data_IF_779182142215
#
_entry.id   IF_779182142215
#
_cell.length_a   1.000
_cell.length_b   1.000
_cell.length_c   1.000
_cell.angle_alpha   90.00
_cell.angle_beta   90.00
_cell.angle_gamma   90.00
#
_symmetry.space_group_name_H-M   'P 1'
#
loop_
_entity.id
_entity.type
_entity.pdbx_description
1 polymer ?
#
# COMPACT_ATOMS: atom_id res chain seq x y z
N UNK A 1 -24.98 87.42 31.91
CA UNK A 1 -23.92 87.97 31.47
C UNK A 1 -22.54 87.44 32.63
N UNK A 2 -21.38 87.13 31.55
CA UNK A 2 -20.31 86.57 31.83
C UNK A 2 -20.44 85.37 32.46
N UNK A 3 -19.53 84.77 32.13
CA UNK A 3 -18.47 83.89 31.13
C UNK A 3 -17.33 82.80 31.62
N UNK A 4 -17.42 81.37 30.50
CA UNK A 4 -17.42 80.28 31.11
C UNK A 4 -15.67 80.29 31.37
N UNK A 5 -15.07 78.91 32.47
CA UNK A 5 -13.79 78.97 32.74
C UNK A 5 -13.75 77.23 32.44
N UNK A 6 -12.81 77.10 31.27
CA UNK A 6 -11.97 76.46 30.76
C UNK A 6 -11.36 75.02 31.94
N UNK A 7 -11.65 73.80 31.26
CA UNK A 7 -10.07 72.88 31.56
C UNK A 7 -10.26 71.44 31.11
N UNK A 8 -9.88 70.83 30.04
CA UNK A 8 -8.76 70.30 29.08
C UNK A 8 -8.82 69.15 30.10
N UNK A 9 -9.07 67.77 29.23
CA UNK A 9 -8.10 67.52 28.44
C UNK A 9 -7.16 66.21 28.96
N UNK A 10 -7.64 64.74 28.75
CA UNK A 10 -7.06 63.84 28.28
C UNK A 10 -7.67 63.00 27.58
N UNK A 11 -7.90 62.51 26.22
CA UNK A 11 -8.71 61.91 25.53
C UNK A 11 -7.60 60.56 25.46
N UNK A 12 -7.71 59.23 26.54
CA UNK A 12 -6.79 58.16 25.84
C UNK A 12 -7.14 57.55 24.64
N UNK A 13 -6.20 57.90 23.64
CA UNK A 13 -6.57 57.04 22.41
C UNK A 13 -6.01 55.30 22.79
N UNK A 14 -6.63 54.47 22.94
CA UNK A 14 -6.55 52.84 22.95
C UNK A 14 -6.18 52.62 22.03
N UNK A 15 -4.47 52.43 21.82
CA UNK A 15 -3.89 51.82 20.79
C UNK A 15 -4.55 50.39 20.24
N UNK A 16 -4.84 49.94 19.47
CA UNK A 16 -5.66 48.16 19.46
C UNK A 16 -3.82 47.89 19.24
N UNK A 17 -4.05 46.64 20.17
CA UNK A 17 -2.60 45.64 20.09
C UNK A 17 -2.33 45.13 18.65
N UNK A 18 -0.57 45.63 18.57
CA UNK A 18 -0.38 45.08 16.79
C UNK A 18 -0.61 43.45 16.49
N UNK A 19 -1.66 43.65 15.68
CA UNK A 19 -1.84 42.43 15.06
C UNK A 19 -0.61 41.53 15.14
N UNK A 20 -0.53 40.48 15.25
CA UNK A 20 0.66 39.59 15.38
C UNK A 20 0.52 38.98 14.21
N UNK A 21 0.90 39.80 12.98
CA UNK A 21 1.00 38.79 11.52
C UNK A 21 1.94 37.32 11.71
N UNK A 22 1.16 37.01 12.46
CA UNK A 22 1.87 35.13 12.09
C UNK A 22 2.19 34.81 10.64
N UNK A 23 3.39 34.81 10.20
CA UNK A 23 3.38 34.59 8.73
C UNK A 23 2.01 33.66 8.31
N UNK A 24 1.35 34.56 7.43
CA UNK A 24 0.54 33.94 6.13
C UNK A 24 0.81 32.72 5.64
N UNK A 25 1.47 31.50 5.92
CA UNK A 25 1.34 30.23 5.54
C UNK A 25 0.40 30.88 3.97
N UNK A 26 0.82 31.11 2.58
CA UNK A 26 -0.01 30.75 1.63
C UNK A 26 -0.88 29.50 1.50
N UNK A 27 -1.66 29.91 0.85
CA UNK A 27 -3.34 29.05 0.80
C UNK A 27 -2.86 28.22 -0.67
N UNK A 28 -1.85 27.60 -0.93
CA UNK A 28 -1.53 26.83 -1.80
C UNK A 28 -0.77 25.50 -1.11
N UNK A 29 -1.94 24.61 -0.72
CA UNK A 29 -1.55 23.67 -0.10
C UNK A 29 -2.13 22.68 -1.40
N UNK A 30 -1.17 22.25 -2.12
CA UNK A 30 -1.86 21.39 -3.06
C UNK A 30 -1.95 20.40 -2.21
N UNK A 31 -2.69 19.97 -2.99
CA UNK A 31 -2.60 18.00 -2.12
C UNK A 31 -2.00 16.90 -2.24
N UNK A 32 -1.17 16.81 -1.11
CA UNK A 32 0.37 17.01 -0.84
C UNK A 32 -0.41 14.92 -0.32
N UNK A 33 -0.32 14.29 -1.26
CA UNK A 33 -1.22 13.02 -0.99
C UNK A 33 0.41 12.21 -0.22
N UNK A 34 0.30 11.72 0.64
CA UNK A 34 0.84 10.90 1.97
C UNK A 34 1.78 9.63 1.07
N UNK A 35 2.65 9.17 1.79
CA UNK A 35 3.43 7.82 1.61
C UNK A 35 2.57 7.03 2.54
N UNK A 36 1.71 5.87 2.11
CA UNK A 36 1.33 4.54 3.16
C UNK A 36 2.45 3.52 3.39
N UNK A 37 2.39 3.40 4.67
CA UNK A 37 2.91 2.17 5.84
C UNK A 37 2.11 1.23 5.60
N UNK A 38 1.89 0.31 4.93
CA UNK A 38 1.63 -1.03 5.07
C UNK A 38 2.47 -1.70 5.54
N UNK A 39 2.23 -2.64 6.61
CA UNK A 39 3.01 -3.78 7.65
C UNK A 39 2.38 -4.46 8.44
N UNK A 40 2.66 -5.54 8.67
CA UNK A 40 2.28 -6.54 9.74
C UNK A 40 2.91 -6.02 11.30
N UNK A 41 1.71 -6.18 12.41
CA UNK A 41 2.18 -5.25 13.61
C UNK A 41 3.25 -5.92 13.91
N UNK A 42 3.75 -7.26 14.18
CA UNK A 42 4.25 -8.34 14.38
C UNK A 42 6.06 -7.68 14.36
N UNK A 43 5.90 -7.16 12.54
CA UNK A 43 7.50 -6.65 12.33
C UNK A 43 7.81 -5.28 12.98
N UNK A 44 7.14 -4.67 14.26
CA UNK A 44 7.34 -3.28 14.26
C UNK A 44 8.02 -3.79 16.11
N UNK A 45 9.36 -3.15 16.03
CA UNK A 45 9.87 -3.36 17.09
C UNK A 45 9.59 -2.75 18.32
N UNK A 46 9.14 -1.56 17.98
CA UNK A 46 8.58 -0.48 18.79
C UNK A 46 6.99 -0.61 19.18
N UNK A 47 6.67 -1.38 18.46
CA UNK A 47 4.68 -2.33 19.32
C UNK A 47 5.45 -2.75 20.22
N UNK A 48 6.20 -4.05 19.71
CA UNK A 48 6.70 -4.89 20.39
C UNK A 48 7.22 -4.62 22.02
N UNK A 49 8.13 -3.92 22.34
CA UNK A 49 8.62 -2.95 22.89
C UNK A 49 7.44 -2.68 24.29
N UNK A 50 6.31 -1.97 23.46
CA UNK A 50 5.18 -1.43 24.22
C UNK A 50 4.24 -2.91 24.57
N UNK A 51 4.41 -4.01 24.06
CA UNK A 51 3.53 -5.02 24.53
C UNK A 51 4.56 -5.89 25.39
N UNK A 52 5.54 -5.71 25.68
CA UNK A 52 6.14 -6.30 26.68
C UNK A 52 6.21 -5.39 28.12
N UNK A 53 6.28 -4.41 28.16
CA UNK A 53 5.78 -3.47 29.05
C UNK A 53 4.62 -3.80 29.92
N UNK A 54 3.53 -3.61 28.71
CA UNK A 54 2.13 -4.13 29.44
C UNK A 54 2.37 -6.03 29.55
N UNK A 55 3.34 -6.48 29.59
CA UNK A 55 2.94 -7.89 29.53
C UNK A 55 1.94 -8.70 28.86
N UNK A 56 2.16 -8.18 27.71
CA UNK A 56 1.39 -9.09 26.17
C UNK A 56 2.67 -9.62 25.57
N UNK A 57 3.54 -9.35 25.38
CA UNK A 57 4.81 -9.91 24.66
C UNK A 57 5.99 -10.61 25.50
N UNK A 58 7.01 -11.43 24.98
CA UNK A 58 8.20 -12.08 25.99
C UNK A 58 9.12 -10.58 24.78
N UNK A 59 10.36 -11.04 25.58
CA UNK A 59 11.84 -10.49 25.07
C UNK A 59 12.20 -10.91 23.86
N UNK A 60 11.90 -12.40 23.48
CA UNK A 60 12.30 -13.10 22.43
C UNK A 60 11.19 -12.97 21.61
N UNK A 61 10.28 -12.29 21.77
CA UNK A 61 9.63 -12.02 20.34
C UNK A 61 10.45 -10.55 19.54
N UNK A 62 11.03 -9.85 20.48
CA UNK A 62 11.89 -8.84 19.82
C UNK A 62 12.67 -9.76 18.61
N UNK A 63 13.14 -10.46 18.66
CA UNK A 63 13.99 -11.41 17.78
C UNK A 63 13.25 -11.49 16.13
N UNK A 64 11.99 -11.77 16.55
CA UNK A 64 10.81 -12.01 15.24
C UNK A 64 10.61 -10.74 14.60
N UNK A 65 11.27 -9.46 15.06
CA UNK A 65 10.63 -8.54 14.55
C UNK A 65 11.52 -8.38 12.92
N UNK A 66 12.77 -8.37 12.54
CA UNK A 66 13.94 -7.99 11.98
C UNK A 66 14.27 -6.92 12.53
N UNK A 67 15.57 -6.59 11.82
CA UNK A 67 16.32 -4.99 12.10
C UNK A 67 15.90 -4.05 11.82
N UNK A 68 14.64 -4.41 10.60
CA UNK A 68 14.00 -2.95 10.45
C UNK A 68 12.69 -2.78 10.53
N UNK A 69 12.45 -1.31 11.41
CA UNK A 69 10.82 -1.13 11.86
C UNK A 69 10.27 -0.48 11.21
N UNK A 70 8.51 -0.37 11.05
CA UNK A 70 8.35 0.07 9.88
C UNK A 70 8.11 1.44 10.67
N UNK A 71 7.23 1.28 11.70
CA UNK A 71 7.06 2.55 12.47
C UNK A 71 8.13 3.66 12.96
N UNK A 72 9.29 3.17 12.77
CA UNK A 72 10.41 4.30 12.68
C UNK A 72 11.51 4.77 11.68
N UNK A 73 11.97 3.39 11.25
CA UNK A 73 13.18 3.60 10.37
C UNK A 73 12.49 4.11 8.77
N UNK A 74 11.08 3.13 8.32
CA UNK A 74 10.62 4.01 7.25
C UNK A 74 9.83 4.86 7.40
N UNK A 75 9.34 5.24 8.38
CA UNK A 75 8.64 6.44 8.78
C UNK A 75 9.91 7.76 8.98
N UNK A 76 10.89 7.56 9.41
CA UNK A 76 11.79 8.49 9.78
C UNK A 76 12.54 9.11 8.56
N UNK A 77 12.48 8.17 7.65
CA UNK A 77 12.92 8.07 6.21
C UNK A 77 11.68 9.05 4.82
N UNK A 78 10.81 8.13 5.36
CA UNK A 78 9.87 9.50 4.57
C UNK A 78 9.27 11.16 4.86
N UNK A 79 9.74 10.86 6.03
CA UNK A 79 10.26 12.29 6.57
C UNK A 79 11.16 13.26 5.89
N UNK A 80 12.12 12.50 6.11
CA UNK A 80 13.54 12.90 5.29
C UNK A 80 13.81 12.80 4.10
N UNK A 81 12.42 12.48 3.04
CA UNK A 81 12.73 12.76 1.60
C UNK A 81 11.41 14.00 1.63
N UNK A 82 11.20 14.46 2.57
CA UNK A 82 9.93 15.32 2.39
C UNK A 82 8.90 15.63 2.46
N UNK A 83 8.39 14.36 2.17
CA UNK A 83 7.30 13.15 2.25
C UNK A 83 6.02 13.28 3.53
N UNK A 84 4.83 13.25 3.80
CA UNK A 84 4.41 13.38 4.64
C UNK A 84 3.55 11.27 5.05
N UNK A 85 4.30 10.62 6.20
CA UNK A 85 4.10 9.43 5.95
C UNK A 85 2.42 8.97 6.80
N UNK A 86 1.71 7.86 6.35
CA UNK A 86 0.60 7.44 6.23
C UNK A 86 1.06 6.18 7.62
N UNK A 87 0.48 6.53 8.64
CA UNK A 87 0.55 5.07 9.75
C UNK A 87 -0.15 4.90 10.25
N UNK A 88 -1.25 3.73 10.68
CA UNK A 88 -2.08 3.20 11.26
C UNK A 88 -2.11 3.84 13.02
N UNK A 89 -0.92 3.48 13.49
CA UNK A 89 -0.82 3.94 14.81
C UNK A 89 -1.33 4.93 15.21
N UNK A 90 -1.08 6.25 14.20
CA UNK A 90 -1.26 7.55 14.69
C UNK A 90 -2.77 7.94 13.70
N UNK A 91 -3.28 7.52 12.80
CA UNK A 91 -4.55 7.62 11.98
C UNK A 91 -5.61 7.18 12.07
N UNK A 92 -5.72 6.23 12.51
CA UNK A 92 -6.64 5.64 12.86
C UNK A 92 -7.49 5.73 14.37
N UNK A 93 -8.45 6.01 13.97
CA UNK A 93 -9.93 6.41 15.06
C UNK A 93 -9.90 5.19 15.91
N UNK A 94 -10.06 5.40 17.15
CA UNK A 94 -11.33 4.17 18.28
C UNK A 94 -12.31 4.24 17.92
N UNK A 95 -13.23 3.32 17.47
CA UNK A 95 -14.22 3.53 17.28
C UNK A 95 -15.16 3.58 15.90
N UNK A 96 -14.52 3.33 15.04
CA UNK A 96 -14.62 3.26 13.33
C UNK A 96 -14.37 1.90 12.96
N UNK A 97 -14.52 1.44 11.76
CA UNK A 97 -14.33 0.39 11.43
C UNK A 97 -12.79 0.49 10.61
N UNK A 98 -11.96 -0.90 10.58
CA UNK A 98 -10.82 -0.37 10.46
C UNK A 98 -10.38 -0.30 8.85
N UNK A 99 -11.14 -1.48 8.28
CA UNK A 99 -11.39 -1.41 7.11
C UNK A 99 -11.72 0.00 6.15
N UNK A 100 -12.65 0.07 6.41
CA UNK A 100 -13.53 1.64 5.77
C UNK A 100 -12.41 2.69 6.20
N UNK A 101 -11.54 2.90 7.14
CA UNK A 101 -10.46 4.06 7.41
C UNK A 101 -9.50 3.98 6.59
N UNK A 102 -8.79 2.73 6.39
CA UNK A 102 -7.64 1.98 5.12
C UNK A 102 -8.17 2.84 4.05
N UNK A 103 -9.21 1.93 3.71
CA UNK A 103 -9.75 2.51 2.18
C UNK A 103 -9.70 3.07 1.80
N UNK A 104 -10.28 4.07 3.07
CA UNK A 104 -10.25 5.86 2.38
C UNK A 104 -9.30 6.88 2.58
N UNK A 105 -8.12 6.47 3.14
CA UNK A 105 -6.56 6.49 3.57
C UNK A 105 -6.31 6.65 2.10
N UNK A 106 -6.12 5.18 1.77
CA UNK A 106 -5.54 4.37 0.54
C UNK A 106 -6.22 5.29 -0.72
N UNK A 107 -6.88 5.34 -1.01
CA UNK A 107 -7.91 5.91 -2.35
C UNK A 107 -7.87 7.61 -2.36
N UNK A 108 -7.88 8.34 -1.03
CA UNK A 108 -8.10 9.96 -1.16
C UNK A 108 -6.61 10.20 -0.64
N UNK A 109 -5.75 9.96 0.21
CA UNK A 109 -4.92 10.32 0.69
C UNK A 109 -3.17 9.93 0.36
N UNK A 110 -3.43 8.54 0.24
CA UNK A 110 -1.98 8.10 -0.63
C UNK A 110 -1.34 8.24 -1.82
N UNK A 111 -0.50 9.17 -1.78
CA UNK A 111 0.41 8.63 -3.47
C UNK A 111 1.22 7.31 -3.58
N UNK A 112 1.75 6.83 -2.47
CA UNK A 112 2.39 5.71 -2.64
C UNK A 112 2.22 5.02 -1.55
N UNK A 113 2.40 3.92 -1.97
CA UNK A 113 2.68 2.51 -0.84
C UNK A 113 3.54 1.70 -0.55
N UNK A 114 4.54 1.61 0.45
CA UNK A 114 5.36 0.82 1.13
C UNK A 114 4.69 -0.27 1.47
N UNK A 115 4.71 -0.88 0.99
CA UNK A 115 4.75 -2.79 1.49
C UNK A 115 5.75 -2.99 2.45
N UNK A 116 5.49 -3.72 3.27
CA UNK A 116 6.46 -4.35 4.40
C UNK A 116 6.07 -5.79 4.56
N UNK A 117 6.67 -6.45 3.74
CA UNK A 117 6.52 -7.86 2.80
C UNK A 117 7.24 -8.84 4.09
N UNK A 118 7.30 -9.47 4.86
CA UNK A 118 7.19 -10.29 5.91
C UNK A 118 6.31 -11.58 5.72
N UNK A 119 6.81 -12.72 6.26
CA UNK A 119 5.96 -14.07 6.49
C UNK A 119 4.72 -14.29 7.22
N UNK A 120 4.76 -13.18 8.65
CA UNK A 120 3.90 -12.39 8.94
C UNK A 120 2.81 -11.78 8.19
N UNK A 121 3.20 -10.72 7.47
CA UNK A 121 2.07 -10.27 6.47
C UNK A 121 1.60 -10.63 5.57
N UNK A 122 2.11 -11.64 4.82
CA UNK A 122 1.50 -12.70 3.56
C UNK A 122 0.19 -13.58 4.65
N UNK A 123 0.21 -13.86 5.70
CA UNK A 123 -0.67 -14.55 6.80
C UNK A 123 -1.48 -13.80 7.20
N UNK A 124 -1.34 -12.47 6.96
CA UNK A 124 -2.13 -11.44 7.71
C UNK A 124 -3.37 -11.54 6.53
N UNK A 125 -4.82 -11.32 6.95
CA UNK A 125 -5.96 -11.15 5.84
C UNK A 125 -5.69 -9.50 6.12
N UNK A 126 -5.99 -8.76 6.78
CA UNK A 126 -5.93 -7.35 6.73
C UNK A 126 -4.77 -7.09 5.75
N UNK A 127 -3.56 -7.23 5.97
CA UNK A 127 -2.04 -6.96 5.39
C UNK A 127 -2.81 -7.33 3.47
N UNK A 128 -2.85 -8.52 3.55
CA UNK A 128 -3.10 -9.31 2.60
C UNK A 128 -4.50 -8.16 1.83
N UNK A 129 -5.57 -7.51 2.17
CA UNK A 129 -6.61 -7.25 1.93
C UNK A 129 -6.22 -5.47 1.18
N UNK A 130 -5.19 -5.37 2.41
CA UNK A 130 -4.64 -3.60 1.67
C UNK A 130 -3.85 -3.59 0.87
N UNK A 131 -2.75 -4.88 0.85
CA UNK A 131 -2.27 -4.68 -0.25
C UNK A 131 -2.95 -5.03 -1.47
N UNK A 132 -3.97 -6.09 -1.55
CA UNK A 132 -4.90 -6.42 -3.16
C UNK A 132 -5.99 -4.99 -3.10
N UNK A 133 -6.16 -4.26 -2.41
CA UNK A 133 -7.01 -2.80 -2.31
C UNK A 133 -5.44 -1.32 -2.86
N UNK A 134 -4.93 -1.41 -2.42
CA UNK A 134 -4.05 -0.63 -3.14
C UNK A 134 -3.53 -0.91 -4.45
N UNK A 135 -3.42 -2.20 -4.88
CA UNK A 135 -3.12 -2.66 -6.43
C UNK A 135 -4.21 -2.49 -6.93
N UNK A 136 -5.36 -2.86 -6.70
CA UNK A 136 -6.78 -2.42 -7.47
C UNK A 136 -6.59 -0.74 -7.76
N UNK A 137 -6.26 -0.22 -6.87
CA UNK A 137 -6.17 1.31 -6.72
C UNK A 137 -5.16 1.83 -7.94
N UNK A 138 -4.31 0.94 -8.42
CA UNK A 138 -3.01 0.95 -9.35
C UNK A 138 -2.33 2.11 -8.52
N UNK A 139 -1.76 2.08 -7.15
CA UNK A 139 -1.10 2.76 -6.55
C UNK A 139 0.35 2.51 -6.72
N UNK A 140 1.34 3.21 -6.92
CA UNK A 140 2.60 2.60 -6.98
C UNK A 140 2.70 2.05 -5.55
N UNK A 141 3.75 0.95 -5.77
CA UNK A 141 3.76 0.40 -5.05
C UNK A 141 5.41 0.01 -4.75
N UNK A 142 5.99 -0.02 -3.29
CA UNK A 142 7.32 -0.15 -2.92
C UNK A 142 7.23 -1.14 -2.24
N UNK A 143 8.02 -2.75 -2.40
CA UNK A 143 7.66 -3.53 -1.82
C UNK A 143 9.79 -3.91 -0.92
N UNK A 144 9.32 -3.59 0.35
CA UNK A 144 10.20 -3.84 0.87
C UNK A 144 9.96 -5.28 1.54
N UNK A 145 11.20 -6.11 1.82
CA UNK A 145 11.16 -7.17 2.61
C UNK A 145 11.69 -7.42 4.15
N UNK A 146 11.11 -7.56 4.88
CA UNK A 146 11.54 -7.42 6.44
C UNK A 146 11.10 -8.75 6.98
N UNK A 147 11.02 -8.63 8.52
CA UNK A 147 10.89 -9.65 9.54
C UNK A 147 12.24 -10.52 9.31
N UNK A 148 12.19 -11.76 10.07
CA UNK A 148 13.15 -12.87 10.35
C UNK A 148 12.23 -14.30 9.06
N UNK A 149 13.23 -14.42 8.56
CA UNK A 149 12.37 -15.52 7.41
C UNK A 149 12.47 -16.83 8.56
N UNK A 150 11.25 -17.55 8.59
CA UNK A 150 10.92 -18.59 9.01
C UNK A 150 11.07 -17.85 10.25
N UNK A 151 10.77 -17.03 11.43
CA UNK A 151 10.63 -16.50 12.55
C UNK A 151 9.41 -17.53 13.04
N UNK A 152 8.10 -18.16 12.30
CA UNK A 152 7.24 -18.73 13.00
C UNK A 152 7.41 -20.05 12.01
N UNK A 153 8.07 -20.60 12.36
CA UNK A 153 7.77 -22.43 11.95
C UNK A 153 6.31 -23.01 11.21
N UNK A 154 4.88 -22.12 11.58
CA UNK A 154 3.79 -22.76 11.20
C UNK A 154 3.98 -22.14 9.88
N UNK A 155 4.28 -20.97 9.94
CA UNK A 155 4.18 -19.81 8.04
C UNK A 155 4.75 -20.44 7.03
N UNK A 156 4.13 -20.50 6.08
CA UNK A 156 5.10 -20.57 5.03
C UNK A 156 5.84 -19.34 4.70
N UNK A 157 6.83 -19.50 3.80
CA UNK A 157 7.62 -17.99 3.22
C UNK A 157 6.96 -17.49 2.21
N UNK A 158 6.86 -16.14 2.45
CA UNK A 158 5.95 -15.01 1.99
C UNK A 158 5.78 -15.01 0.19
N UNK A 159 7.18 -15.50 0.17
CA UNK A 159 7.65 -16.02 -1.78
C UNK A 159 7.25 -16.87 -2.00
N UNK A 160 6.40 -18.15 -1.80
CA UNK A 160 5.47 -19.13 -1.90
C UNK A 160 4.32 -18.99 -1.69
N UNK A 161 3.59 -17.85 -0.95
CA UNK A 161 1.80 -17.19 -0.95
C UNK A 161 1.96 -16.94 -1.94
N UNK A 162 0.23 -16.64 -2.20
CA UNK A 162 -0.31 -15.63 -2.61
C UNK A 162 0.02 -13.96 -2.93
N UNK A 163 0.45 -14.05 -2.03
CA UNK A 163 1.38 -12.63 -1.83
C UNK A 163 2.49 -12.45 -2.98
N UNK A 164 3.36 -13.20 -2.48
CA UNK A 164 4.78 -13.41 -3.22
C UNK A 164 4.32 -13.75 -5.08
N UNK A 165 3.30 -14.62 -5.50
CA UNK A 165 2.96 -14.22 -6.93
C UNK A 165 2.58 -13.23 -7.36
N UNK A 166 1.60 -12.64 -6.60
CA UNK A 166 1.29 -10.89 -6.94
C UNK A 166 2.49 -10.09 -7.04
N UNK A 167 3.28 -10.38 -6.18
CA UNK A 167 4.92 -9.81 -5.67
C UNK A 167 5.98 -9.54 -7.08
N UNK A 168 5.02 -11.04 -7.64
CA UNK A 168 6.68 -11.22 -9.07
C UNK A 168 6.52 -10.09 -10.02
N UNK A 169 5.63 -8.89 -10.13
CA UNK A 169 5.81 -8.00 -11.49
C UNK A 169 6.30 -7.04 -10.72
N UNK A 170 6.87 -6.66 -9.15
CA UNK A 170 7.65 -5.56 -8.57
C UNK A 170 9.16 -6.16 -8.35
N UNK A 171 9.98 -4.90 -8.54
CA UNK A 171 11.36 -5.31 -7.98
C UNK A 171 11.10 -4.60 -6.08
N UNK A 172 11.64 -5.10 -5.67
CA UNK A 172 11.73 -5.44 -3.95
C UNK A 172 13.13 -4.58 -3.62
N UNK A 173 13.08 -3.84 -2.49
CA UNK A 173 14.31 -3.84 -1.62
C UNK A 173 14.20 -5.00 -0.75
N UNK A 174 15.31 -5.89 -0.34
CA UNK A 174 15.49 -6.92 0.69
C UNK A 174 16.04 -6.32 2.21
N UNK A 175 15.62 -5.85 3.12
CA UNK A 175 16.69 -5.65 4.50
C UNK A 175 16.41 -6.23 5.35
N UNK A 176 16.75 -7.90 5.55
CA UNK A 176 16.51 -8.30 6.20
C UNK A 176 17.84 -8.80 6.87
N UNK A 177 18.72 -8.10 5.98
CA UNK A 177 20.61 -8.44 6.50
C UNK A 177 20.58 -6.70 7.02
N UNK A 178 21.17 -6.87 8.39
CA UNK A 178 21.76 -6.31 8.93
C UNK A 178 23.10 -5.13 9.00
N UNK A 179 23.96 -6.11 8.22
CA UNK A 179 25.15 -5.61 7.72
C UNK A 179 24.88 -4.60 6.22
N UNK A 180 23.88 -4.72 5.61
CA UNK A 180 23.30 -3.52 4.63
C UNK A 180 22.33 -2.67 4.71
N UNK A 181 22.08 -2.62 6.12
CA UNK A 181 20.94 -1.62 6.50
C UNK A 181 21.01 -0.21 5.82
N UNK A 182 22.08 0.16 5.93
CA UNK A 182 22.42 1.44 5.48
C UNK A 182 22.57 1.95 4.32
N UNK A 183 22.78 1.01 3.28
CA UNK A 183 22.46 1.16 1.99
C UNK A 183 21.14 0.86 1.68
N UNK A 184 20.21 -0.72 2.11
CA UNK A 184 18.99 -0.55 1.91
C UNK A 184 17.97 0.92 2.26
N UNK A 185 18.29 1.64 3.38
CA UNK A 185 18.31 2.95 3.43
C UNK A 185 18.01 3.73 2.55
N UNK A 186 19.18 4.05 1.62
CA UNK A 186 19.21 4.96 0.24
C UNK A 186 18.69 4.62 -0.64
N UNK A 187 18.48 2.93 -0.84
CA UNK A 187 17.86 2.53 -2.08
C UNK A 187 16.41 2.92 -1.60
N UNK A 188 16.23 3.09 -0.48
CA UNK A 188 15.07 3.22 -0.50
C UNK A 188 14.09 4.57 -0.50
N UNK A 189 15.25 5.31 -0.09
CA UNK A 189 15.02 6.63 -0.57
C UNK A 189 15.01 7.58 -1.92
N UNK A 190 16.10 6.15 -2.33
CA UNK A 190 16.15 6.46 -4.38
C UNK A 190 14.20 6.16 -4.73
N UNK A 191 14.14 4.69 -4.29
CA UNK A 191 12.90 4.16 -5.07
C UNK A 191 11.57 5.29 -4.67
N UNK A 192 11.46 6.06 -3.17
CA UNK A 192 10.67 6.81 -3.01
C UNK A 192 10.69 8.29 -3.98
N UNK A 193 11.93 8.97 -3.80
CA UNK A 193 11.87 9.75 -4.88
C UNK A 193 11.88 9.50 -6.27
N UNK A 194 12.39 8.79 -6.70
CA UNK A 194 11.78 8.55 -8.62
C UNK A 194 10.53 8.36 -8.58
N UNK A 195 9.63 7.22 -7.99
CA UNK A 195 8.41 7.29 -7.61
C UNK A 195 7.60 8.12 -7.32
N UNK A 196 7.70 8.92 -6.67
CA UNK A 196 7.28 10.88 -6.42
C UNK A 196 7.27 11.58 -7.54
N UNK A 197 8.08 11.51 -8.24
CA UNK A 197 8.91 12.38 -9.41
C UNK A 197 8.19 11.83 -10.45
N UNK A 198 8.67 10.97 -10.48
CA UNK A 198 7.48 9.59 -12.09
C UNK A 198 5.85 9.99 -11.85
N UNK A 199 4.97 10.77 -10.73
CA UNK A 199 4.03 10.58 -10.45
C UNK A 199 3.62 12.09 -10.69
N UNK A 200 4.58 13.04 -10.26
CA UNK A 200 4.65 14.40 -10.47
C UNK A 200 4.37 15.01 -11.66
N UNK A 201 5.28 13.97 -12.69
CA UNK A 201 5.47 14.13 -14.09
C UNK A 201 4.27 13.73 -14.84
N UNK A 202 4.11 12.68 -14.80
CA UNK A 202 2.55 12.60 -15.12
C UNK A 202 1.85 13.21 -14.77
N UNK A 203 1.49 14.02 -13.93
CA UNK A 203 -0.34 15.03 -13.56
C UNK A 203 0.27 16.14 -14.68
N UNK A 204 1.64 16.40 -15.07
CA UNK A 204 1.63 17.62 -15.60
C UNK A 204 1.58 17.26 -17.41
N UNK A 205 1.40 16.37 -17.52
CA UNK A 205 1.21 15.86 -19.08
C UNK A 205 -0.26 15.88 -19.70
N UNK A 206 -0.87 16.30 -18.56
CA UNK A 206 -2.33 16.53 -19.64
C UNK A 206 -3.10 17.41 -19.97
N UNK A 207 -2.07 17.93 -20.79
CA UNK A 207 -1.95 19.03 -21.92
C UNK A 207 -1.46 18.19 -23.44
N UNK A 208 -1.99 17.31 -23.92
CA UNK A 208 -1.55 16.86 -25.02
C UNK A 208 -2.10 17.57 -26.13
N UNK A 209 -1.60 18.43 -27.15
CA UNK A 209 -2.68 18.44 -28.30
C UNK A 209 -2.64 17.18 -28.89
N UNK A 210 -3.68 17.16 -29.51
CA UNK A 210 -4.45 16.16 -30.29
C UNK A 210 -3.54 16.00 -31.83
N UNK A 211 -2.74 14.95 -31.95
CA UNK A 211 -1.82 14.73 -32.55
C UNK A 211 -2.59 13.33 -33.19
N UNK A 212 -2.35 13.57 -34.62
CA UNK A 212 -2.92 12.43 -35.40
C UNK A 212 -2.33 11.06 -35.12
N UNK A 213 -3.19 10.13 -34.73
CA UNK A 213 -2.94 8.88 -34.57
C UNK A 213 -2.07 8.00 -36.09
N UNK A 214 -0.70 7.72 -35.66
CA UNK A 214 -0.27 6.94 -37.32
C UNK A 214 -0.92 5.95 -37.42
N UNK A 215 -1.06 5.64 -38.46
CA UNK A 215 -1.66 4.41 -39.33
C UNK A 215 -1.43 2.83 -38.78
N UNK A 216 -2.49 2.18 -38.55
CA UNK A 216 -1.98 0.62 -38.19
C UNK A 216 -1.46 0.01 -38.97
N UNK A 217 -0.30 -0.39 -38.52
CA UNK A 217 0.91 -1.48 -39.22
C UNK A 217 0.15 -2.96 -38.94
N UNK A 218 -0.38 -3.31 -40.23
CA UNK A 218 -0.59 -5.02 -40.11
C UNK A 218 0.85 -5.62 -39.31
N UNK A 219 0.43 -6.54 -38.25
CA UNK A 219 1.54 -7.39 -37.20
C UNK A 219 1.29 -8.34 -37.87
N UNK A 220 2.60 -9.05 -38.08
CA UNK A 220 2.66 -10.57 -38.71
C UNK A 220 3.60 -11.04 -37.42
N UNK A 221 2.94 -11.43 -36.15
CA UNK A 221 3.54 -11.75 -35.17
C UNK A 221 2.79 -13.08 -34.81
N UNK A 222 3.98 -13.86 -35.04
CA UNK A 222 3.96 -15.79 -34.36
C UNK A 222 3.07 -16.01 -33.19
N UNK A 223 2.64 -16.79 -33.02
CA UNK A 223 1.36 -17.03 -31.63
C UNK A 223 2.16 -17.14 -30.45
N UNK A 224 1.38 -16.11 -29.57
CA UNK A 224 2.33 -16.03 -28.01
C UNK A 224 1.67 -17.35 -27.42
N UNK A 225 2.14 -17.86 -26.62
CA UNK A 225 1.85 -19.17 -25.96
C UNK A 225 0.68 -18.22 -24.99
N UNK A 226 -0.52 -18.60 -25.30
CA UNK A 226 -1.52 -17.92 -24.58
C UNK A 226 -2.04 -18.90 -22.94
N UNK A 227 -1.60 -18.32 -21.87
CA UNK A 227 -1.87 -19.06 -20.45
C UNK A 227 -3.85 -19.24 -20.30
N UNK A 228 -4.12 -20.34 -20.27
CA UNK A 228 -5.61 -20.78 -20.00
C UNK A 228 -5.64 -20.88 -18.63
N UNK A 229 -6.41 -20.15 -18.21
CA UNK A 229 -7.30 -20.30 -16.78
C UNK A 229 -8.38 -21.28 -16.72
N UNK A 230 -8.38 -22.11 -16.28
CA UNK A 230 -9.92 -23.05 -15.54
C UNK A 230 -10.19 -23.41 -14.07
N UNK A 231 -11.34 -23.43 -14.13
CA UNK A 231 -11.71 -23.86 -13.10
C UNK A 231 -11.91 -25.66 -12.54
N UNK A 232 -10.65 -25.93 -12.24
CA UNK A 232 -10.96 -27.58 -12.27
C UNK A 232 -12.10 -28.45 -11.76
N UNK A 233 -13.28 -27.96 -10.88
CA UNK A 233 -14.18 -28.46 -11.16
C UNK A 233 -14.86 -28.30 -12.62
N UNK A 234 -14.71 -27.50 -13.26
CA UNK A 234 -14.89 -27.85 -14.62
C UNK A 234 -14.21 -28.95 -15.42
N UNK A 235 -13.21 -29.18 -14.96
CA UNK A 235 -12.21 -30.00 -15.95
C UNK A 235 -12.76 -31.84 -16.05
N UNK A 236 -13.29 -32.02 -17.27
CA UNK A 236 -13.92 -33.46 -17.86
C UNK A 236 -12.48 -34.52 -17.43
N UNK A 237 -11.57 -33.88 -17.55
CA UNK A 237 -10.58 -35.21 -17.44
C UNK A 237 -10.11 -35.05 -16.17
N UNK A 238 -10.11 -34.27 -15.15
CA UNK A 238 -9.82 -34.12 -13.80
C UNK A 238 -10.66 -35.52 -13.50
N UNK A 239 -12.22 -34.54 -13.47
CA UNK A 239 -13.07 -35.62 -13.14
C UNK A 239 -13.00 -36.91 -13.63
N UNK A 240 -12.64 -37.67 -15.05
CA UNK A 240 -12.47 -39.03 -15.14
C UNK A 240 -10.78 -39.04 -14.12
N UNK A 241 -10.10 -38.68 -13.87
CA UNK A 241 -9.14 -39.36 -13.14
C UNK A 241 -9.23 -39.50 -11.84
N UNK A 242 -10.62 -38.65 -11.12
CA UNK A 242 -11.42 -38.64 -9.90
C UNK A 242 -12.10 -40.06 -9.74
N UNK A 243 -12.82 -39.89 -11.01
CA UNK A 243 -13.69 -41.23 -11.08
C UNK A 243 -12.83 -42.90 -11.24
N UNK A 244 -11.90 -42.52 -12.16
CA UNK A 244 -10.98 -43.61 -11.66
C UNK A 244 -10.48 -44.08 -10.70
N UNK A 245 -10.03 -43.34 -9.76
CA UNK A 245 -9.98 -43.37 -8.16
C UNK A 245 -11.12 -43.30 -7.18
N UNK A 246 -12.51 -44.10 -7.88
CA UNK A 246 -13.53 -43.88 -7.06
C UNK A 246 -14.07 -42.51 -6.25
N UNK A 247 -13.09 -41.05 -6.37
CA UNK A 247 -13.28 -40.12 -5.64
C UNK A 247 -14.53 -39.29 -6.20
N UNK A 248 -15.06 -39.06 -7.54
CA UNK A 248 -15.86 -38.53 -8.48
C UNK A 248 -17.28 -39.88 -8.76
N UNK A 249 -18.20 -39.58 -9.07
CA UNK A 249 -19.70 -40.07 -9.40
C UNK A 249 -19.53 -39.99 -10.88
N UNK A 250 -20.19 -41.26 -11.95
CA UNK A 250 -20.08 -40.88 -13.38
C UNK A 250 -21.00 -39.65 -13.55
N UNK A 251 -22.12 -39.24 -12.90
CA UNK A 251 -22.67 -38.08 -13.11
C UNK A 251 -21.49 -36.69 -12.80
N UNK A 252 -20.45 -36.43 -11.96
CA UNK A 252 -19.91 -35.38 -11.89
C UNK A 252 -18.61 -35.35 -13.26
N UNK A 253 -18.14 -36.80 -14.18
CA UNK A 253 -17.88 -36.59 -14.94
C UNK A 253 -19.04 -36.20 -16.35
N UNK A 254 -19.96 -36.36 -16.04
CA UNK A 254 -21.12 -36.13 -17.45
C UNK A 254 -21.08 -34.76 -17.68
N UNK A 255 -21.49 -33.80 -16.08
CA UNK A 255 -22.12 -32.30 -15.66
C UNK A 255 -20.40 -31.50 -16.07
N UNK A 256 -19.70 -31.83 -15.95
CA UNK A 256 -18.25 -31.41 -16.22
C UNK A 256 -17.90 -30.93 -17.62
N UNK A 257 -18.70 -32.21 -18.51
CA UNK A 257 -18.63 -32.14 -19.87
C UNK A 257 -19.64 -31.34 -20.33
N UNK A 258 -20.52 -31.02 -19.74
CA UNK A 258 -21.70 -30.25 -20.10
C UNK A 258 -21.86 -28.94 -20.30
N UNK A 259 -20.96 -28.39 -19.56
CA UNK A 259 -20.09 -26.98 -19.40
C UNK A 259 -19.31 -26.29 -20.40
N UNK A 260 -18.49 -27.35 -20.97
CA UNK A 260 -17.68 -27.24 -22.55
C UNK A 260 -18.81 -26.88 -23.71
N UNK A 261 -19.22 -27.79 -23.76
CA UNK A 261 -20.32 -27.64 -25.35
C UNK A 261 -21.38 -26.51 -25.21
N UNK A 262 -21.56 -25.81 -24.16
CA UNK A 262 -22.15 -24.91 -24.05
C UNK A 262 -21.65 -23.64 -24.20
N UNK A 263 -20.43 -23.31 -23.79
CA UNK A 263 -18.98 -22.32 -24.15
C UNK A 263 -18.81 -22.27 -25.34
N UNK A 264 -18.66 -23.20 -26.33
CA UNK A 264 -18.67 -23.60 -27.66
C UNK A 264 -19.57 -22.58 -28.37
N UNK A 265 -21.31 -23.08 -28.14
CA UNK A 265 -22.10 -22.83 -29.03
C UNK A 265 -22.23 -20.67 -28.72
N UNK A 266 -21.15 -20.26 -28.10
CA UNK A 266 -21.31 -18.59 -27.87
C UNK A 266 -20.40 -17.98 -28.68
N UNK A 267 -19.08 -18.89 -28.50
CA UNK A 267 -17.88 -18.34 -29.16
C UNK A 267 -17.54 -18.67 -31.11
N UNK A 268 -19.32 -18.82 -31.80
CA UNK A 268 -19.05 -18.84 -33.40
C UNK A 268 -20.21 -18.19 -33.70
N UNK A 269 -20.95 -17.06 -33.31
CA UNK A 269 -22.13 -16.02 -33.30
C UNK A 269 -21.62 -14.76 -33.65
#
# INVERSE_FOLDING_TARGET
MIAPSTENSTAHAVIPPPINQSPKISQQAKNAKKVFISYCWSNSRSKTLKDIEAGVASTEDLDKTGFWDPRKETYEIIQQCGYEPWLDEFELKVGEDLFSQLARALKNEAALVIIHVSDEYAHSDNCRDEFLYANKLKLPIIPLIVGVPGASKSMEPWDVTSLGFQLSKYLYIDARDYHFIESKKEALIAAIKGKMEALAAASNDDVIPIATLPPVIASTHKPKKVFVSYSWANSRNQKMSDFQAGRATKTDVFDAGLYVNRLLCHLVC
#
